data_IF_971881075185
#
_entry.id   IF_971881075185
#
_cell.length_a   1.000
_cell.length_b   1.000
_cell.length_c   1.000
_cell.angle_alpha   90.00
_cell.angle_beta   90.00
_cell.angle_gamma   90.00
#
_symmetry.space_group_name_H-M   'P 1'
#
loop_
_entity.id
_entity.type
_entity.pdbx_description
1 polymer ?
#
# COMPACT_ATOMS: atom_id res chain seq x y z
N UNK A 1 -42.85 -26.27 -6.63
CA UNK A 1 -41.61 -27.12 -6.84
C UNK A 1 -40.69 -27.26 -7.44
N UNK A 2 -39.71 -26.45 -7.39
CA UNK A 2 -38.74 -26.01 -6.39
C UNK A 2 -37.58 -27.11 -5.84
N UNK A 3 -36.58 -26.84 -6.15
CA UNK A 3 -35.26 -27.36 -5.21
C UNK A 3 -33.88 -27.43 -6.54
N UNK A 4 -33.73 -26.60 -7.28
CA UNK A 4 -32.24 -26.72 -7.51
C UNK A 4 -31.46 -25.42 -7.57
N UNK A 5 -32.12 -23.80 -6.90
CA UNK A 5 -32.00 -22.84 -6.67
C UNK A 5 -30.71 -22.08 -5.63
N UNK A 6 -29.85 -23.04 -5.16
CA UNK A 6 -29.00 -22.66 -4.14
C UNK A 6 -27.62 -23.54 -3.93
N UNK A 7 -27.32 -24.14 -5.05
CA UNK A 7 -25.72 -25.02 -4.76
C UNK A 7 -24.90 -24.29 -5.58
N UNK A 8 -24.50 -23.01 -5.97
CA UNK A 8 -23.48 -22.12 -6.23
C UNK A 8 -22.80 -20.92 -6.01
N UNK A 9 -23.58 -20.63 -4.55
CA UNK A 9 -23.43 -19.28 -4.16
C UNK A 9 -22.24 -18.93 -2.99
N UNK A 10 -21.24 -19.56 -2.66
CA UNK A 10 -20.16 -19.65 -1.58
C UNK A 10 -19.02 -20.19 -2.37
N UNK A 11 -18.63 -19.08 -3.40
CA UNK A 11 -16.64 -19.81 -3.83
C UNK A 11 -16.50 -18.52 -2.02
N UNK A 12 -15.72 -18.62 -1.48
CA UNK A 12 -15.29 -18.02 -0.25
C UNK A 12 -14.19 -17.19 -1.27
N UNK A 13 -13.91 -15.78 -1.57
CA UNK A 13 -13.32 -14.78 -2.09
C UNK A 13 -12.21 -14.09 -1.42
N UNK A 14 -11.62 -15.23 -0.92
CA UNK A 14 -10.09 -14.70 0.28
C UNK A 14 -8.95 -13.94 -0.74
N UNK A 15 -9.45 -12.58 -0.43
CA UNK A 15 -8.84 -11.70 -0.94
C UNK A 15 -7.99 -11.56 -0.17
N UNK A 16 -6.73 -12.44 0.55
CA UNK A 16 -5.45 -12.30 1.09
C UNK A 16 -4.95 -10.54 0.54
N UNK A 17 -4.70 -10.03 1.91
CA UNK A 17 -4.64 -8.22 1.64
C UNK A 17 -3.45 -8.09 1.32
N UNK A 18 -2.71 -8.45 0.56
CA UNK A 18 -1.97 -8.42 -0.34
C UNK A 18 -2.83 -8.31 -1.30
N UNK A 19 -3.15 -6.56 -2.05
CA UNK A 19 -3.63 -6.19 -2.73
C UNK A 19 -2.90 -6.33 -3.89
N UNK A 20 -1.43 -6.34 -3.45
CA UNK A 20 -0.43 -6.84 -4.50
C UNK A 20 0.18 -7.61 -3.30
N UNK A 21 0.08 -9.34 -4.13
CA UNK A 21 1.26 -9.91 -4.07
C UNK A 21 1.81 -9.66 -5.30
N UNK A 22 2.59 -8.74 -5.32
CA UNK A 22 3.59 -8.65 -7.00
C UNK A 22 4.25 -9.73 -7.30
N UNK A 23 4.61 -10.44 -6.23
CA UNK A 23 5.27 -11.85 -6.16
C UNK A 23 4.78 -13.29 -7.33
N UNK A 24 3.91 -13.01 -6.54
CA UNK A 24 2.29 -14.08 -7.24
C UNK A 24 1.51 -13.81 -8.32
N UNK A 25 0.69 -12.99 -7.78
CA UNK A 25 -0.56 -12.43 -8.25
C UNK A 25 -0.47 -10.89 -8.71
N UNK A 26 -0.40 -10.87 -10.63
CA UNK A 26 -0.35 -9.17 -10.75
C UNK A 26 -1.65 -8.45 -10.96
N UNK A 27 -2.04 -8.28 -9.55
CA UNK A 27 -3.51 -7.61 -9.33
C UNK A 27 -3.06 -5.65 -9.22
N UNK A 28 -3.30 -4.87 -10.13
CA UNK A 28 -3.14 -4.01 -10.07
C UNK A 28 -4.33 -2.84 -9.19
N UNK A 29 -4.07 -1.82 -8.44
CA UNK A 29 -4.56 -1.12 -7.76
C UNK A 29 -5.86 -0.50 -8.56
N UNK A 30 -6.07 -0.50 -9.76
CA UNK A 30 -7.24 -0.36 -10.76
C UNK A 30 -8.31 -1.53 -9.99
N UNK A 31 -8.34 -2.76 -10.36
CA UNK A 31 -8.87 -3.93 -10.02
C UNK A 31 -8.96 -3.67 -8.51
N UNK A 32 -8.96 -3.49 -7.57
CA UNK A 32 -9.10 -3.20 -6.07
C UNK A 32 -10.30 -2.41 -6.22
N UNK A 33 -10.27 -1.11 -6.95
CA UNK A 33 -11.07 0.42 -6.96
C UNK A 33 -12.38 0.15 -7.84
N UNK A 34 -12.27 -0.96 -8.63
CA UNK A 34 -13.67 -1.77 -9.62
C UNK A 34 -14.15 -2.61 -9.11
N UNK A 35 -13.46 -3.21 -7.96
CA UNK A 35 -14.37 -4.42 -6.91
C UNK A 35 -16.15 -3.84 -6.40
N UNK A 36 -16.78 -4.21 -6.19
CA UNK A 36 -17.86 -3.76 -5.29
C UNK A 36 -17.40 -3.35 -3.28
N UNK A 37 -18.58 -2.48 -3.10
CA UNK A 37 -18.07 -2.77 -1.68
C UNK A 37 -18.88 -4.05 -1.02
N UNK A 38 -17.61 -4.24 -0.14
CA UNK A 38 -18.04 -5.62 0.74
C UNK A 38 -17.89 -7.08 -0.36
N UNK A 39 -17.14 -6.94 -1.39
CA UNK A 39 -17.07 -7.90 -2.22
C UNK A 39 -16.10 -9.38 -1.88
N UNK A 40 -15.39 -8.54 -0.93
CA UNK A 40 -14.30 -9.30 -0.50
C UNK A 40 -14.75 -9.89 0.79
N UNK A 41 -14.44 -11.20 1.35
CA UNK A 41 -14.52 -11.96 2.28
C UNK A 41 -13.80 -11.52 4.14
N UNK A 42 -13.00 -11.48 3.33
CA UNK A 42 -11.30 -11.60 4.50
C UNK A 42 -10.32 -10.88 3.45
N UNK A 43 -9.80 -10.24 4.22
CA UNK A 43 -8.58 -9.40 3.74
C UNK A 43 -7.19 -9.45 5.10
N UNK A 44 -6.36 -10.10 4.85
CA UNK A 44 -5.04 -10.26 5.24
C UNK A 44 -4.26 -9.09 5.12
N UNK A 45 -4.46 -7.71 5.84
CA UNK A 45 -3.48 -6.78 5.44
C UNK A 45 -1.67 -6.90 6.08
N UNK A 46 -1.21 -6.92 5.50
CA UNK A 46 0.25 -6.81 5.99
C UNK A 46 1.28 -5.36 5.50
N UNK A 47 1.87 -5.21 6.83
CA UNK A 47 2.87 -4.06 6.48
C UNK A 47 2.55 -3.00 7.04
N UNK A 48 3.23 -1.65 7.10
CA UNK A 48 2.88 -1.02 7.65
C UNK A 48 2.25 1.03 7.28
N UNK A 49 1.67 1.59 7.56
CA UNK A 49 1.12 2.77 6.98
C UNK A 49 2.69 3.39 7.15
N UNK A 50 3.09 4.63 5.82
CA UNK A 50 4.15 5.28 5.93
C UNK A 50 4.09 6.22 4.91
N UNK A 51 3.39 6.11 4.15
CA UNK A 51 3.19 7.22 2.64
C UNK A 51 1.70 7.13 2.60
N UNK A 52 1.34 8.29 1.80
CA UNK A 52 -0.14 8.43 1.45
C UNK A 52 -0.77 7.17 0.31
N UNK A 53 -0.08 6.77 -0.21
CA UNK A 53 -0.61 5.87 -1.14
C UNK A 53 -0.43 4.34 -0.22
N UNK A 54 -0.16 4.10 1.02
CA UNK A 54 -0.36 3.17 1.47
C UNK A 54 -1.51 3.32 2.67
N UNK A 55 -1.62 4.69 2.80
CA UNK A 55 -2.75 4.92 3.76
C UNK A 55 -3.81 4.95 2.28
N UNK A 56 -4.31 5.12 1.55
CA UNK A 56 -5.30 4.84 0.36
C UNK A 56 -5.24 3.71 0.26
N UNK A 57 -4.62 2.92 0.28
CA UNK A 57 -5.12 0.98 0.04
C UNK A 57 -5.40 0.77 0.93
N UNK A 58 -4.50 0.99 2.42
CA UNK A 58 -5.62 0.72 3.50
C UNK A 58 -6.84 0.79 3.48
N UNK A 59 -7.39 1.92 3.46
CA UNK A 59 -8.62 2.85 3.44
C UNK A 59 -9.50 2.42 2.01
N UNK A 60 -8.85 1.85 0.94
CA UNK A 60 -9.71 1.18 -0.27
C UNK A 60 -10.66 -0.56 -0.05
N UNK A 61 -8.92 -0.71 1.09
CA UNK A 61 -9.07 -2.45 1.69
C UNK A 61 -10.31 -2.34 2.50
N UNK A 62 -10.26 -1.96 3.44
CA UNK A 62 -11.26 -1.49 4.52
C UNK A 62 -12.62 -1.43 3.67
N UNK A 63 -12.79 -0.50 2.89
CA UNK A 63 -14.03 -0.57 2.35
C UNK A 63 -14.58 -1.67 1.21
N UNK A 64 -13.78 -2.38 0.88
CA UNK A 64 -13.83 -3.52 -0.44
C UNK A 64 -13.77 -4.51 0.39
N UNK A 65 -13.77 -4.72 2.04
CA UNK A 65 -13.73 -5.91 2.46
C UNK A 65 -14.40 -5.96 3.63
N UNK A 66 -15.31 -7.50 3.80
CA UNK A 66 -16.20 -7.74 5.28
C UNK A 66 -15.44 -7.46 6.26
N UNK A 67 -14.13 -8.39 6.02
CA UNK A 67 -13.35 -8.51 7.45
C UNK A 67 -11.63 -8.16 6.88
N UNK A 68 -11.40 -7.15 7.51
CA UNK A 68 -10.02 -6.94 7.34
C UNK A 68 -9.22 -7.16 8.66
N UNK A 69 -7.91 -7.72 8.41
CA UNK A 69 -7.18 -8.40 9.66
C UNK A 69 -5.85 -7.79 9.67
N UNK A 70 -5.16 -6.92 10.78
CA UNK A 70 -4.17 -7.17 10.41
C UNK A 70 -3.32 -7.65 10.76
N UNK A 71 -2.48 -8.86 9.63
CA UNK A 71 -2.03 -9.78 10.02
C UNK A 71 -0.27 -8.92 10.32
N UNK A 72 0.32 -9.47 11.25
CA UNK A 72 1.90 -9.31 11.25
C UNK A 72 1.86 -7.96 12.69
N UNK A 73 2.97 -7.97 13.28
CA UNK A 73 3.52 -6.56 14.25
C UNK A 73 3.53 -5.54 13.34
N UNK A 74 3.76 -5.58 12.44
CA UNK A 74 4.22 -4.28 11.61
C UNK A 74 2.55 -3.70 11.48
N UNK A 75 2.19 -4.63 10.92
CA UNK A 75 0.52 -4.04 10.59
C UNK A 75 -0.52 -3.43 11.74
N UNK A 76 -0.29 -3.88 13.42
CA UNK A 76 -1.06 -3.68 14.38
C UNK A 76 -0.34 -2.96 15.20
N UNK A 77 0.72 -2.76 15.37
CA UNK A 77 2.02 -1.54 15.92
C UNK A 77 3.07 -1.22 14.96
N UNK A 78 3.65 -0.68 14.11
CA UNK A 78 3.98 -0.26 13.25
C UNK A 78 5.55 -0.62 12.97
N UNK A 79 5.41 -1.79 14.05
CA UNK A 79 7.18 -2.54 13.62
C UNK A 79 8.67 -1.88 13.84
N UNK A 80 9.45 -2.75 12.81
CA UNK A 80 10.49 -1.93 12.94
C UNK A 80 10.69 -0.58 11.97
N UNK A 81 9.51 -0.49 10.92
CA UNK A 81 9.34 0.73 10.36
C UNK A 81 8.89 2.19 11.02
N UNK A 82 8.23 1.34 12.16
CA UNK A 82 7.85 2.67 13.41
C UNK A 82 9.34 3.55 14.03
N UNK A 83 10.34 2.69 14.19
CA UNK A 83 11.88 3.40 14.93
C UNK A 83 11.71 4.91 14.09
N UNK A 84 11.58 4.84 12.83
CA UNK A 84 11.60 6.32 12.12
C UNK A 84 10.88 7.63 12.51
N UNK A 85 9.82 7.31 13.45
CA UNK A 85 9.18 8.34 14.05
C UNK A 85 9.56 8.84 15.73
N UNK A 86 11.38 7.88 15.38
CA UNK A 86 11.86 9.20 16.47
C UNK A 86 12.43 9.73 16.20
N UNK A 87 12.47 10.13 14.90
CA UNK A 87 13.27 11.15 14.04
C UNK A 87 12.43 11.52 12.78
N UNK A 88 12.89 13.11 12.13
CA UNK A 88 12.04 13.32 11.51
C UNK A 88 12.48 13.34 9.69
N UNK A 89 11.24 13.53 8.85
CA UNK A 89 11.45 13.25 7.54
C UNK A 89 13.17 13.53 6.78
N UNK A 90 13.42 15.29 7.41
CA UNK A 90 14.70 15.33 6.71
C UNK A 90 15.84 14.61 7.16
N UNK A 91 16.04 14.51 8.82
CA UNK A 91 16.99 13.67 9.02
C UNK A 91 17.07 12.27 8.66
N UNK A 92 16.04 11.48 7.96
CA UNK A 92 15.72 10.26 7.27
C UNK A 92 16.47 10.29 5.87
N UNK A 93 16.16 11.35 5.57
CA UNK A 93 16.48 11.65 3.66
C UNK A 93 17.93 12.57 3.51
N UNK A 94 18.46 12.76 4.88
CA UNK A 94 20.00 13.54 4.52
C UNK A 94 20.73 12.23 4.94
N UNK A 95 20.14 11.03 6.15
CA UNK A 95 20.91 9.93 6.44
C UNK A 95 20.82 8.76 4.54
N UNK A 96 20.37 9.10 4.15
CA UNK A 96 20.12 7.98 3.12
C UNK A 96 20.32 8.87 1.62
N UNK A 97 20.48 10.13 1.04
CA UNK A 97 20.55 10.74 0.21
C UNK A 97 21.46 11.58 0.61
N UNK A 98 21.96 12.14 1.35
CA UNK A 98 23.14 13.23 1.72
C UNK A 98 24.35 12.72 2.11
N UNK A 99 24.43 12.54 3.50
CA UNK A 99 25.23 12.83 4.81
C UNK A 99 26.12 10.96 4.46
N UNK A 100 25.69 10.32 4.03
CA UNK A 100 26.04 9.08 4.34
C UNK A 100 27.43 8.52 3.19
N UNK A 101 28.16 8.29 3.54
CA UNK A 101 29.97 8.12 3.10
C UNK A 101 30.06 7.13 1.40
N UNK A 102 28.97 6.43 1.39
CA UNK A 102 28.77 6.08 0.08
C UNK A 102 28.11 6.37 -1.37
N UNK A 103 27.39 7.48 -0.77
CA UNK A 103 26.18 8.35 -1.59
C UNK A 103 27.67 9.39 -2.42
N UNK A 104 27.15 8.92 -3.77
CA UNK A 104 27.55 10.38 -4.70
C UNK A 104 26.30 11.04 -4.91
N UNK A 105 26.08 11.92 -4.24
CA UNK A 105 25.30 13.15 -4.33
C UNK A 105 25.79 14.42 -4.65
N UNK A 106 26.65 15.18 -4.78
CA UNK A 106 27.48 16.31 -4.99
C UNK A 106 26.55 17.95 -5.31
N UNK A 107 25.40 17.84 -6.09
CA UNK A 107 24.62 18.32 -6.03
C UNK A 107 23.57 18.54 -4.96
N UNK A 108 23.23 17.97 -4.04
CA UNK A 108 22.24 17.89 -2.40
C UNK A 108 20.92 17.77 -3.38
N UNK A 109 20.54 17.08 -4.48
CA UNK A 109 18.92 16.54 -5.08
C UNK A 109 18.75 15.75 -4.51
N UNK A 110 17.45 15.59 -3.50
CA UNK A 110 16.87 14.78 -2.77
C UNK A 110 15.48 14.27 -3.89
N UNK A 111 14.99 13.27 -3.57
CA UNK A 111 13.79 12.68 -3.93
C UNK A 111 12.37 13.89 -3.86
N UNK A 112 11.75 14.32 -4.76
CA UNK A 112 10.90 15.39 -4.76
C UNK A 112 9.26 14.40 -5.87
N UNK A 113 7.91 14.45 -4.51
CA UNK A 113 6.92 13.70 -4.63
C UNK A 113 6.60 14.07 -6.23
N UNK A 114 6.73 15.87 -7.27
CA UNK A 114 6.55 15.69 -7.68
C UNK A 114 7.51 16.34 -8.95
N UNK A 115 8.29 16.38 -9.66
CA UNK A 115 8.81 16.95 -10.69
C UNK A 115 8.52 17.90 -11.89
N UNK A 116 8.47 19.10 -12.45
CA UNK A 116 8.08 19.48 -12.71
C UNK A 116 9.44 19.75 -14.12
N UNK A 117 9.00 18.79 -15.10
CA UNK A 117 9.83 18.95 -16.44
C UNK A 117 10.27 20.24 -17.22
N UNK A 118 9.00 20.65 -17.59
CA UNK A 118 8.65 21.79 -17.88
C UNK A 118 7.49 22.62 -18.02
N UNK A 119 7.30 23.95 -18.56
CA UNK A 119 5.92 24.75 -17.92
C UNK A 119 5.06 24.42 -17.90
N UNK A 120 4.47 23.14 -18.42
CA UNK A 120 3.42 22.57 -18.79
C UNK A 120 3.60 20.94 -18.55
N UNK A 121 4.29 20.29 -18.31
CA UNK A 121 4.33 19.13 -18.22
C UNK A 121 5.26 18.37 -16.08
N UNK A 122 4.79 18.31 -15.24
CA UNK A 122 4.58 17.35 -14.06
C UNK A 122 4.53 15.85 -14.25
N UNK A 123 5.35 15.52 -13.61
CA UNK A 123 5.17 14.21 -13.13
C UNK A 123 5.07 13.72 -12.09
N UNK A 124 4.49 12.61 -11.29
CA UNK A 124 4.66 12.52 -9.96
C UNK A 124 4.93 11.22 -9.60
N UNK A 125 5.77 11.01 -8.71
CA UNK A 125 6.10 9.56 -8.39
C UNK A 125 4.60 8.55 -8.45
N UNK A 126 4.96 7.62 -8.62
CA UNK A 126 3.75 6.18 -8.57
C UNK A 126 3.59 6.84 -6.90
#
# INVERSE_FOLDING_TARGET
MESKKITEKKKLKLAIGLGSWPTAFDFKHSDLKELEDKEIDITLHHGTIRTTEHEEIAQILRKKSKVLIAFGSCSCFGGIPGLCNLTDKQQIFNAVYGENLSVANKENIFPEEKLLINKNKSITLP
#
